data_IF_985096836257
#
_entry.id   IF_985096836257
#
_cell.length_a   1.000
_cell.length_b   1.000
_cell.length_c   1.000
_cell.angle_alpha   90.00
_cell.angle_beta   90.00
_cell.angle_gamma   90.00
#
_symmetry.space_group_name_H-M   'P 1'
#
loop_
_entity.id
_entity.type
_entity.pdbx_description
1 polymer ?
#
# COMPACT_ATOMS: atom_id res chain seq x y z
N UNK A 1 19.69 42.92 30.54
CA UNK A 1 19.42 42.21 31.35
C UNK A 1 18.79 40.37 31.06
N UNK A 2 19.23 39.15 31.89
CA UNK A 2 18.99 38.15 31.27
C UNK A 2 17.89 37.46 30.20
N UNK A 3 16.65 38.43 30.82
CA UNK A 3 15.73 37.85 30.11
C UNK A 3 15.36 38.17 28.57
N UNK A 4 16.25 39.74 28.19
CA UNK A 4 16.50 40.13 26.75
C UNK A 4 17.25 39.27 26.05
N UNK A 5 17.86 38.33 26.49
CA UNK A 5 19.51 37.95 25.78
C UNK A 5 18.04 36.42 25.10
N UNK A 6 17.34 36.20 25.96
CA UNK A 6 17.01 34.74 25.59
C UNK A 6 15.78 35.24 24.70
N UNK A 7 15.38 35.78 24.48
CA UNK A 7 14.15 36.51 23.45
C UNK A 7 14.60 36.91 22.34
N UNK A 8 16.36 37.14 22.08
CA UNK A 8 16.85 37.65 20.82
C UNK A 8 17.22 36.63 20.24
N UNK A 9 17.55 35.48 21.32
CA UNK A 9 17.50 34.20 20.82
C UNK A 9 16.82 33.26 20.14
N UNK A 10 15.78 33.71 20.32
CA UNK A 10 14.68 32.73 20.23
C UNK A 10 14.00 33.45 18.99
N UNK A 11 13.98 35.07 18.86
CA UNK A 11 13.73 35.74 17.52
C UNK A 11 14.65 34.88 16.27
N UNK A 12 16.06 35.49 16.52
CA UNK A 12 16.97 34.64 16.00
C UNK A 12 16.68 33.05 15.08
N UNK A 13 16.50 32.29 15.97
CA UNK A 13 16.30 30.61 15.40
C UNK A 13 15.13 31.31 14.83
N UNK A 14 13.85 32.14 14.59
CA UNK A 14 12.61 32.05 14.27
C UNK A 14 13.00 32.66 12.72
N UNK A 15 13.85 33.46 12.44
CA UNK A 15 14.68 34.19 11.27
C UNK A 15 14.94 33.02 10.88
N UNK A 16 16.14 32.43 11.41
CA UNK A 16 17.03 31.47 10.88
C UNK A 16 15.70 30.77 10.09
N UNK A 17 15.04 30.05 10.68
CA UNK A 17 13.97 28.73 10.39
C UNK A 17 13.27 29.26 9.00
N UNK A 18 12.74 30.38 9.12
CA UNK A 18 11.86 31.15 7.76
C UNK A 18 12.87 30.88 6.55
N UNK A 19 14.40 31.59 6.88
CA UNK A 19 15.18 31.28 5.72
C UNK A 19 15.34 30.11 5.52
N UNK A 20 15.52 29.64 6.37
CA UNK A 20 16.28 28.27 5.53
C UNK A 20 14.27 27.71 4.85
N UNK A 21 13.09 27.71 5.25
CA UNK A 21 12.25 27.05 4.75
C UNK A 21 12.13 28.27 2.90
N UNK A 22 12.42 29.03 3.49
CA UNK A 22 12.24 29.51 1.58
C UNK A 22 13.66 29.31 0.98
N UNK A 23 14.31 29.25 1.42
CA UNK A 23 15.56 28.09 0.10
C UNK A 23 15.02 27.29 -0.14
N UNK A 24 14.56 26.21 0.95
CA UNK A 24 14.44 24.83 0.54
C UNK A 24 13.24 25.15 -0.66
N UNK A 25 12.14 25.85 -0.40
CA UNK A 25 10.88 26.38 -1.70
C UNK A 25 11.37 26.32 -2.98
N UNK A 26 12.61 27.69 -2.52
CA UNK A 26 13.27 27.85 -3.76
C UNK A 26 14.22 27.04 -4.77
N UNK A 27 14.63 25.98 -3.58
CA UNK A 27 15.30 24.80 -4.66
C UNK A 27 14.16 23.64 -4.76
N UNK A 28 12.99 23.35 -4.44
CA UNK A 28 12.10 22.62 -5.16
C UNK A 28 11.41 23.19 -6.30
N UNK A 29 11.46 24.53 -6.29
CA UNK A 29 10.74 25.49 -7.71
C UNK A 29 12.21 25.03 -8.68
N UNK A 30 12.88 25.34 -8.35
CA UNK A 30 14.34 25.16 -8.94
C UNK A 30 14.10 24.04 -9.95
N UNK A 31 14.35 22.95 -8.57
CA UNK A 31 13.85 21.77 -9.45
C UNK A 31 12.73 21.09 -9.76
N UNK A 32 11.55 21.91 -10.01
CA UNK A 32 10.31 21.41 -10.76
C UNK A 32 10.46 21.80 -12.01
N UNK A 33 10.98 23.51 -12.24
CA UNK A 33 11.18 23.97 -13.52
C UNK A 33 12.27 23.40 -14.02
N UNK A 34 13.68 23.18 -14.06
CA UNK A 34 14.14 22.13 -14.83
C UNK A 34 13.94 20.74 -15.19
N UNK A 35 12.85 20.11 -14.43
CA UNK A 35 12.00 18.85 -14.83
C UNK A 35 10.79 19.05 -15.84
N UNK A 36 10.72 20.29 -16.54
CA UNK A 36 9.48 19.87 -17.26
C UNK A 36 10.34 20.08 -19.05
N UNK A 37 11.82 20.21 -19.34
CA UNK A 37 12.09 20.36 -20.16
C UNK A 37 13.05 19.41 -20.65
N UNK A 38 13.26 18.39 -20.14
CA UNK A 38 13.73 17.23 -20.42
C UNK A 38 12.57 15.85 -19.87
N UNK A 39 12.32 15.53 -20.54
CA UNK A 39 11.66 14.24 -20.69
C UNK A 39 12.17 13.65 -22.40
N UNK A 40 13.48 13.22 -22.75
CA UNK A 40 13.91 12.57 -23.62
C UNK A 40 13.66 10.92 -23.22
N UNK A 41 12.88 10.30 -23.53
CA UNK A 41 12.65 8.85 -23.31
C UNK A 41 13.41 7.84 -24.34
N UNK A 42 14.57 8.13 -23.26
CA UNK A 42 15.52 6.46 -23.69
C UNK A 42 14.53 5.11 -23.31
N UNK A 43 14.88 3.77 -24.15
CA UNK A 43 14.31 2.69 -23.75
C UNK A 43 14.66 2.13 -23.11
N UNK A 44 14.16 0.65 -22.39
CA UNK A 44 14.64 -0.01 -21.59
C UNK A 44 15.21 -1.25 -22.27
N UNK A 45 16.72 -1.24 -21.99
CA UNK A 45 17.34 -2.30 -22.70
C UNK A 45 16.93 -3.64 -21.51
N UNK A 46 16.34 -4.68 -22.60
CA UNK A 46 16.42 -6.27 -22.63
C UNK A 46 17.64 -6.96 -22.31
N UNK A 47 18.56 -7.62 -21.33
CA UNK A 47 19.78 -8.68 -21.56
C UNK A 47 19.39 -9.64 -21.51
N UNK A 48 20.60 -10.60 -21.90
CA UNK A 48 20.75 -11.36 -23.66
C UNK A 48 20.64 -12.86 -23.34
N UNK A 49 19.97 -13.57 -24.40
CA UNK A 49 19.73 -14.86 -24.50
C UNK A 49 19.16 -15.23 -25.91
N UNK A 50 19.97 -15.18 -27.04
CA UNK A 50 20.69 -16.19 -28.03
C UNK A 50 21.61 -15.52 -28.95
N UNK A 51 22.41 -16.19 -28.97
CA UNK A 51 23.40 -15.73 -30.48
C UNK A 51 22.85 -14.85 -31.81
N UNK A 52 23.72 -14.19 -31.98
CA UNK A 52 25.03 -14.06 -32.60
C UNK A 52 24.79 -14.26 -34.43
N UNK A 53 24.47 -13.45 -35.24
CA UNK A 53 25.07 -13.41 -36.50
C UNK A 53 24.76 -11.91 -37.24
N UNK A 54 26.02 -11.63 -37.13
CA UNK A 54 26.16 -10.69 -38.25
C UNK A 54 26.73 -10.71 -39.40
N UNK A 55 25.38 -10.68 -40.44
CA UNK A 55 25.38 -11.11 -41.82
C UNK A 55 26.12 -9.93 -41.97
N UNK A 56 27.71 -10.27 -43.24
CA UNK A 56 28.18 -9.15 -43.79
C UNK A 56 27.43 -9.27 -44.81
N UNK A 57 27.44 -7.70 -45.76
CA UNK A 57 27.40 -7.44 -47.12
C UNK A 57 27.49 -8.40 -47.89
N UNK A 58 26.97 -9.20 -48.64
CA UNK A 58 27.28 -9.69 -49.74
C UNK A 58 25.70 -9.25 -50.92
N UNK A 59 25.97 -8.36 -52.21
CA UNK A 59 25.07 -8.27 -52.72
C UNK A 59 24.70 -10.13 -53.77
N UNK A 60 23.21 -10.21 -53.65
CA UNK A 60 22.97 -10.72 -54.94
C UNK A 60 21.15 -10.51 -54.08
N UNK A 61 20.48 -10.29 -55.25
CA UNK A 61 18.67 -10.19 -54.97
C UNK A 61 18.42 -11.49 -54.39
N UNK A 62 17.68 -11.38 -53.22
CA UNK A 62 16.19 -12.09 -52.87
C UNK A 62 15.34 -10.73 -52.40
N UNK A 63 13.82 -10.51 -52.99
CA UNK A 63 12.91 -9.53 -52.10
C UNK A 63 12.37 -10.37 -50.66
N UNK A 64 13.03 -9.85 -49.88
CA UNK A 64 12.30 -10.21 -48.59
C UNK A 64 11.84 -8.88 -47.47
N UNK A 65 11.24 -8.24 -48.11
CA UNK A 65 10.11 -6.83 -48.02
C UNK A 65 9.03 -6.86 -47.03
N UNK A 66 8.48 -6.91 -45.65
CA UNK A 66 7.19 -7.18 -45.59
C UNK A 66 6.34 -8.04 -45.03
N UNK A 67 6.90 -9.14 -44.14
CA UNK A 67 6.17 -9.92 -43.92
C UNK A 67 5.16 -9.65 -42.63
N UNK A 68 5.86 -9.47 -41.42
CA UNK A 68 5.82 -8.58 -40.02
C UNK A 68 4.32 -7.75 -40.26
N UNK A 69 4.53 -6.50 -41.26
CA UNK A 69 4.19 -5.63 -41.71
C UNK A 69 2.57 -5.60 -42.01
N UNK A 70 2.25 -6.60 -43.33
CA UNK A 70 0.99 -6.83 -43.95
C UNK A 70 0.11 -7.96 -42.49
N UNK A 71 0.67 -9.07 -42.33
CA UNK A 71 -0.20 -9.83 -41.00
C UNK A 71 -1.07 -8.41 -40.03
N UNK A 72 -0.16 -7.70 -39.62
CA UNK A 72 -0.33 -6.64 -38.74
C UNK A 72 -1.74 -6.07 -39.07
N UNK A 73 -1.43 -5.71 -40.95
CA UNK A 73 -2.39 -4.96 -41.10
C UNK A 73 -4.08 -5.46 -41.79
N UNK A 74 -3.76 -6.73 -42.04
CA UNK A 74 -4.97 -7.65 -42.04
C UNK A 74 -5.79 -8.18 -41.16
N UNK A 75 -4.50 -8.17 -39.26
CA UNK A 75 -5.66 -8.21 -38.47
C UNK A 75 -6.62 -6.76 -38.44
N UNK A 76 -6.05 -5.89 -38.09
CA UNK A 76 -6.39 -5.04 -37.97
C UNK A 76 -7.84 -4.38 -38.70
N UNK A 77 -7.90 -5.25 -39.98
CA UNK A 77 -8.67 -4.50 -40.93
C UNK A 77 -10.14 -5.66 -40.47
N UNK A 78 -9.80 -6.83 -40.45
CA UNK A 78 -10.78 -7.66 -39.84
C UNK A 78 -11.12 -7.05 -38.20
N UNK A 79 -10.46 -6.61 -37.70
CA UNK A 79 -11.23 -5.87 -36.04
C UNK A 79 -11.60 -4.54 -36.70
N UNK A 80 -11.48 -3.91 -37.67
CA UNK A 80 -12.49 -2.66 -38.38
C UNK A 80 -13.68 -3.10 -38.53
N UNK A 81 -13.70 -4.33 -39.69
CA UNK A 81 -14.66 -4.89 -40.07
C UNK A 81 -15.72 -4.97 -38.89
N UNK A 82 -15.24 -5.73 -38.05
CA UNK A 82 -16.29 -6.35 -36.88
C UNK A 82 -17.10 -5.32 -35.99
N UNK A 83 -16.34 -4.25 -36.26
CA UNK A 83 -16.59 -3.22 -35.46
C UNK A 83 -17.68 -2.78 -36.01
N UNK A 84 -17.58 -2.30 -37.39
CA UNK A 84 -18.23 -1.81 -38.29
C UNK A 84 -19.53 -2.42 -38.49
N UNK A 85 -19.54 -4.23 -38.21
CA UNK A 85 -20.59 -5.15 -38.48
C UNK A 85 -21.76 -5.17 -36.83
N UNK A 86 -21.08 -4.69 -36.12
CA UNK A 86 -21.90 -4.49 -34.64
C UNK A 86 -22.81 -3.28 -34.83
N UNK A 87 -21.44 -1.70 -35.23
CA UNK A 87 -22.46 -1.08 -35.31
C UNK A 87 -23.99 -0.92 -36.16
N UNK A 88 -23.70 -1.51 -37.25
CA UNK A 88 -24.65 -1.63 -37.81
C UNK A 88 -26.26 -2.36 -37.50
N UNK A 89 -25.98 -3.23 -36.54
CA UNK A 89 -26.47 -3.97 -35.79
C UNK A 89 -26.92 -3.57 -34.20
N UNK A 90 -26.48 -2.39 -34.20
CA UNK A 90 -27.08 -1.58 -32.85
C UNK A 90 -26.12 -1.74 -31.56
N UNK A 91 -25.55 -2.59 -31.92
CA UNK A 91 -24.46 -3.33 -30.89
C UNK A 91 -23.16 -2.61 -30.11
N UNK A 92 -23.07 -2.33 -29.54
CA UNK A 92 -21.56 -1.99 -29.00
C UNK A 92 -20.82 -2.94 -28.34
N UNK A 93 -19.29 -2.93 -29.07
CA UNK A 93 -17.88 -3.46 -28.21
C UNK A 93 -18.42 -3.76 -26.62
N UNK A 94 -18.77 -2.61 -25.96
CA UNK A 94 -19.51 -3.23 -23.93
C UNK A 94 -20.65 -3.92 -23.62
N UNK A 95 -21.42 -4.31 -24.87
CA UNK A 95 -22.79 -4.99 -25.12
C UNK A 95 -22.30 -6.45 -25.30
N UNK A 96 -21.22 -6.66 -26.47
CA UNK A 96 -21.10 -8.10 -26.27
C UNK A 96 -19.98 -8.43 -25.22
N UNK A 97 -18.99 -7.32 -24.42
CA UNK A 97 -18.45 -7.84 -23.49
C UNK A 97 -19.33 -8.05 -22.08
N UNK A 98 -19.87 -7.76 -22.16
CA UNK A 98 -21.53 -7.33 -20.63
C UNK A 98 -21.57 -9.11 -20.78
N UNK A 99 -22.56 -9.25 -21.66
CA UNK A 99 -22.98 -10.73 -22.11
C UNK A 99 -21.93 -12.15 -21.92
N UNK A 100 -20.74 -11.95 -22.31
CA UNK A 100 -19.38 -13.01 -22.56
C UNK A 100 -18.88 -12.87 -20.93
N UNK A 101 -18.65 -11.76 -20.49
CA UNK A 101 -18.24 -11.77 -19.08
C UNK A 101 -19.23 -11.82 -17.61
N UNK A 102 -20.45 -11.52 -17.89
CA UNK A 102 -22.24 -11.78 -16.89
C UNK A 102 -21.65 -13.48 -16.77
N UNK A 103 -21.27 -13.91 -15.35
CA UNK A 103 -21.59 -14.93 -14.94
C UNK A 103 -22.68 -15.72 -15.69
N UNK A 104 -24.29 -14.73 -15.62
CA UNK A 104 -25.35 -15.74 -15.33
C UNK A 104 -25.45 -16.19 -17.43
N UNK A 105 -24.81 -15.70 -18.31
CA UNK A 105 -24.95 -16.13 -19.47
C UNK A 105 -24.12 -17.84 -20.00
N UNK A 106 -23.69 -18.17 -18.70
CA UNK A 106 -23.07 -19.52 -18.86
C UNK A 106 -21.68 -19.64 -20.11
N UNK A 107 -21.15 -18.35 -20.66
CA UNK A 107 -20.04 -18.52 -21.43
C UNK A 107 -18.55 -18.22 -20.96
N UNK A 108 -18.68 -19.59 -19.85
CA UNK A 108 -17.05 -19.85 -19.04
C UNK A 108 -15.83 -19.89 -20.09
N UNK A 109 -16.14 -20.62 -21.10
CA UNK A 109 -14.87 -21.08 -21.86
C UNK A 109 -14.02 -19.73 -22.92
N UNK A 110 -15.12 -18.99 -23.64
CA UNK A 110 -15.32 -18.35 -24.24
C UNK A 110 -14.45 -16.77 -23.79
N UNK A 111 -15.32 -16.46 -22.29
CA UNK A 111 -13.76 -15.96 -21.34
C UNK A 111 -12.79 -16.58 -20.57
N UNK A 112 -12.72 -17.57 -20.57
CA UNK A 112 -11.52 -18.04 -20.18
C UNK A 112 -10.39 -18.13 -21.47
N UNK A 113 -11.17 -18.49 -22.71
CA UNK A 113 -9.88 -18.24 -23.69
C UNK A 113 -9.60 -16.74 -24.38
N UNK A 114 -10.99 -15.74 -24.37
CA UNK A 114 -10.45 -14.92 -24.91
C UNK A 114 -10.08 -13.52 -23.93
N UNK A 115 -10.38 -13.92 -22.33
CA UNK A 115 -9.53 -13.19 -21.65
C UNK A 115 -8.32 -13.21 -20.24
N UNK A 116 -9.23 -14.59 -19.85
CA UNK A 116 -7.99 -15.19 -18.53
C UNK A 116 -6.74 -16.41 -18.79
N UNK A 117 -6.95 -16.55 -20.21
CA UNK A 117 -5.75 -17.57 -20.74
C UNK A 117 -4.77 -17.07 -20.77
N UNK A 118 -4.35 -15.33 -20.64
CA UNK A 118 -3.31 -15.04 -20.54
C UNK A 118 -3.79 -14.06 -19.44
N UNK A 119 -2.90 -13.95 -18.20
CA UNK A 119 -3.34 -12.78 -17.34
C UNK A 119 -2.47 -11.76 -17.63
N UNK A 120 -1.55 -11.41 -18.17
CA UNK A 120 -1.06 -10.75 -18.48
C UNK A 120 -2.37 -9.68 -19.33
N UNK A 121 -3.16 -10.33 -20.80
CA UNK A 121 -4.06 -9.50 -20.98
C UNK A 121 -4.84 -8.85 -20.31
N UNK A 122 -5.53 -9.32 -19.19
CA UNK A 122 -6.36 -8.57 -18.46
C UNK A 122 -5.71 -7.42 -17.60
N UNK A 123 -4.30 -7.67 -17.46
CA UNK A 123 -3.28 -6.45 -16.67
C UNK A 123 -3.17 -5.92 -17.47
N UNK A 124 -3.04 -5.79 -19.19
CA UNK A 124 -2.97 -4.94 -19.56
C UNK A 124 -4.31 -3.91 -20.11
N UNK A 125 -5.30 -4.75 -20.15
CA UNK A 125 -6.23 -4.03 -20.50
C UNK A 125 -6.71 -2.83 -19.30
N UNK A 126 -6.41 -3.64 -17.91
CA UNK A 126 -6.55 -2.73 -16.94
C UNK A 126 -5.45 -1.47 -16.38
N UNK A 127 -4.20 -2.14 -17.47
CA UNK A 127 -3.33 -0.55 -17.47
C UNK A 127 -4.06 0.99 -18.54
N UNK A 128 -4.42 -0.17 -19.59
CA UNK A 128 -4.82 1.17 -20.81
C UNK A 128 -6.20 1.97 -20.19
N UNK A 129 -7.28 1.54 -19.18
CA UNK A 129 -7.80 1.95 -18.83
C UNK A 129 -7.70 2.71 -17.83
N UNK A 130 -7.07 2.56 -17.00
CA UNK A 130 -6.26 3.51 -15.68
C UNK A 130 -4.85 4.52 -16.52
N UNK A 131 -4.94 4.40 -17.88
CA UNK A 131 -3.57 4.92 -18.46
C UNK A 131 -4.20 6.51 -18.52
N UNK A 132 -3.37 7.38 -18.71
CA UNK A 132 -3.92 9.02 -18.27
C UNK A 132 -4.39 9.77 -19.80
N UNK A 133 -3.81 8.96 -20.90
CA UNK A 133 -4.85 8.73 -22.07
C UNK A 133 -5.62 8.62 -22.43
N UNK A 134 -6.54 7.91 -21.06
CA UNK A 134 -8.13 7.14 -21.34
C UNK A 134 -8.86 8.50 -20.61
N UNK A 135 -10.00 8.58 -20.95
CA UNK A 135 -11.31 9.35 -20.42
C UNK A 135 -11.05 9.70 -19.17
N UNK A 136 -11.48 10.62 -18.40
CA UNK A 136 -11.19 11.09 -17.14
C UNK A 136 -12.26 10.71 -16.12
N UNK A 137 -13.69 10.44 -17.17
CA UNK A 137 -14.75 9.66 -16.32
C UNK A 137 -14.31 7.99 -16.51
N UNK A 138 -13.88 7.36 -17.38
CA UNK A 138 -13.51 6.11 -17.01
C UNK A 138 -12.78 5.63 -15.62
N UNK A 139 -11.45 6.51 -15.94
CA UNK A 139 -10.27 6.77 -14.97
C UNK A 139 -11.19 6.60 -13.80
N UNK A 140 -11.12 7.43 -13.44
CA UNK A 140 -12.34 7.68 -12.36
C UNK A 140 -13.45 6.45 -12.12
N UNK A 141 -14.61 6.80 -12.79
CA UNK A 141 -15.62 5.15 -12.28
C UNK A 141 -14.39 3.51 -12.21
N UNK A 142 -13.12 3.71 -12.91
CA UNK A 142 -11.96 2.43 -12.38
C UNK A 142 -11.69 2.79 -11.30
N UNK A 143 -11.47 3.48 -10.45
CA UNK A 143 -10.62 3.96 -9.42
C UNK A 143 -11.60 3.49 -8.10
N UNK A 144 -12.77 4.28 -8.25
CA UNK A 144 -14.07 4.00 -7.58
C UNK A 144 -14.16 3.07 -7.33
N UNK A 145 -14.26 2.14 -8.36
CA UNK A 145 -14.88 0.64 -8.07
C UNK A 145 -13.43 -0.16 -7.76
N UNK A 146 -11.88 -0.06 -7.82
CA UNK A 146 -10.96 -0.50 -7.50
C UNK A 146 -10.80 -0.64 -5.96
N UNK A 147 -11.29 0.82 -5.42
CA UNK A 147 -11.23 1.12 -4.11
C UNK A 147 -12.28 0.17 -3.29
N UNK A 148 -13.36 0.40 -3.65
CA UNK A 148 -14.63 -0.16 -3.16
C UNK A 148 -14.06 -1.72 -2.98
N UNK A 149 -13.84 -2.35 -3.97
CA UNK A 149 -13.66 -3.69 -4.26
C UNK A 149 -12.47 -4.15 -3.14
N UNK A 150 -11.46 -3.25 -2.88
CA UNK A 150 -10.02 -3.50 -1.97
C UNK A 150 -11.20 -3.40 -0.60
N UNK A 151 -11.62 -2.39 -0.50
CA UNK A 151 -12.56 -1.90 0.73
C UNK A 151 -13.23 -3.33 1.30
N UNK A 152 -13.87 -3.64 0.09
CA UNK A 152 -14.44 -4.84 0.84
C UNK A 152 -13.61 -6.51 0.42
N UNK A 153 -12.25 -6.40 0.27
CA UNK A 153 -11.65 -7.11 0.57
C UNK A 153 -10.62 -7.34 1.91
N UNK A 154 -10.51 -6.10 2.56
CA UNK A 154 -9.87 -6.02 4.03
C UNK A 154 -11.21 -5.25 4.61
N UNK A 155 -12.17 -5.63 4.37
CA UNK A 155 -13.29 -5.90 5.42
C UNK A 155 -13.59 -7.38 5.73
N UNK A 156 -13.37 -8.36 5.02
CA UNK A 156 -13.09 -9.33 5.08
C UNK A 156 -12.63 -10.34 5.63
N UNK A 157 -11.14 -9.45 5.66
CA UNK A 157 -9.90 -9.72 5.90
C UNK A 157 -10.03 -9.69 7.71
N UNK A 158 -10.57 -8.13 8.18
CA UNK A 158 -10.97 -7.82 9.17
C UNK A 158 -11.64 -8.69 10.43
N UNK A 159 -13.09 -9.10 9.48
CA UNK A 159 -13.92 -9.82 9.82
C UNK A 159 -13.05 -11.64 10.32
N UNK A 160 -12.06 -12.11 9.79
CA UNK A 160 -11.71 -13.62 9.45
C UNK A 160 -10.77 -13.00 10.51
N UNK A 161 -9.97 -11.94 10.87
CA UNK A 161 -9.28 -11.87 12.19
C UNK A 161 -9.88 -12.13 13.32
N UNK A 162 -10.98 -11.24 13.52
CA UNK A 162 -11.63 -11.07 14.36
C UNK A 162 -12.55 -12.54 14.87
N UNK A 163 -12.93 -13.57 13.96
CA UNK A 163 -13.12 -14.94 13.93
C UNK A 163 -12.08 -15.97 14.49
N UNK A 164 -10.75 -15.36 14.12
CA UNK A 164 -9.75 -16.47 14.41
C UNK A 164 -9.41 -15.93 15.38
N UNK A 165 -10.22 -15.19 16.59
CA UNK A 165 -9.84 -14.86 17.89
C UNK A 165 -8.28 -14.61 18.52
N UNK A 166 -7.13 -14.25 17.65
CA UNK A 166 -6.03 -14.50 18.29
C UNK A 166 -5.87 -12.92 18.57
N UNK A 167 -6.60 -11.86 18.77
CA UNK A 167 -6.05 -10.71 19.77
C UNK A 167 -7.43 -10.72 20.75
N UNK A 168 -8.09 -12.02 21.07
CA UNK A 168 -9.29 -11.65 22.09
C UNK A 168 -8.93 -12.55 23.41
N UNK A 169 -8.53 -11.49 24.10
CA UNK A 169 -8.25 -11.78 25.20
C UNK A 169 -9.00 -12.35 26.13
N UNK A 170 -10.33 -12.56 25.72
CA UNK A 170 -11.57 -13.72 27.09
C UNK A 170 -11.58 -14.65 26.62
N UNK A 171 -10.59 -15.03 25.53
CA UNK A 171 -9.96 -16.47 25.12
C UNK A 171 -8.82 -16.95 25.81
N UNK A 172 -7.93 -16.11 26.50
CA UNK A 172 -6.59 -16.02 26.72
C UNK A 172 -6.72 -16.46 28.60
N UNK A 173 -5.83 -17.00 28.79
CA UNK A 173 -5.44 -16.72 30.35
C UNK A 173 -4.81 -15.81 30.60
N UNK A 174 -5.68 -15.17 31.52
CA UNK A 174 -4.44 -13.93 32.35
C UNK A 174 -3.10 -14.12 33.19
N UNK A 175 -2.44 -14.78 32.62
CA UNK A 175 -0.64 -14.77 33.78
C UNK A 175 0.32 -14.07 32.90
N UNK A 176 1.31 -14.32 33.87
CA UNK A 176 2.37 -13.80 33.45
C UNK A 176 2.77 -14.04 32.09
N UNK A 177 2.41 -15.28 30.91
CA UNK A 177 2.87 -15.45 29.82
C UNK A 177 2.10 -14.45 29.16
N UNK A 178 1.01 -14.46 29.28
CA UNK A 178 0.38 -13.24 28.84
C UNK A 178 0.60 -12.17 28.11
N UNK A 179 1.49 -11.61 29.02
CA UNK A 179 1.98 -9.82 29.53
C UNK A 179 3.49 -10.07 28.62
N UNK A 180 4.02 -10.97 29.07
CA UNK A 180 5.79 -11.55 28.27
C UNK A 180 5.54 -11.75 26.97
N UNK A 181 4.37 -12.63 26.51
CA UNK A 181 4.55 -13.09 25.23
C UNK A 181 3.85 -11.78 24.35
N UNK A 182 3.79 -10.66 24.56
CA UNK A 182 3.54 -9.74 23.84
C UNK A 182 4.85 -9.52 22.89
N UNK A 183 4.71 -9.56 21.59
CA UNK A 183 5.81 -9.12 20.17
C UNK A 183 4.83 -9.07 19.01
N UNK A 184 5.08 -7.60 19.35
CA UNK A 184 4.26 -7.41 17.84
C UNK A 184 4.94 -7.75 16.60
N UNK A 185 5.92 -8.47 16.58
CA UNK A 185 6.80 -9.00 15.07
C UNK A 185 5.75 -10.22 15.01
N UNK A 186 6.30 -11.16 16.11
CA UNK A 186 4.90 -12.24 16.12
C UNK A 186 3.08 -12.51 15.59
N UNK A 187 2.86 -11.20 16.44
CA UNK A 187 1.23 -10.76 16.27
C UNK A 187 1.48 -10.60 14.55
N UNK A 188 1.92 -9.69 13.77
CA UNK A 188 2.32 -9.03 12.33
C UNK A 188 2.64 -10.28 11.63
N UNK A 189 3.38 -11.12 11.91
CA UNK A 189 3.33 -12.38 10.97
C UNK A 189 2.25 -13.30 10.99
N UNK A 190 1.69 -13.83 12.10
CA UNK A 190 0.18 -14.40 11.87
C UNK A 190 -1.31 -13.19 11.30
N UNK A 191 -0.85 -11.90 11.69
CA UNK A 191 -1.82 -11.04 11.31
C UNK A 191 -1.79 -10.97 9.06
N UNK A 192 -0.39 -10.90 9.11
CA UNK A 192 -0.29 -10.53 7.54
C UNK A 192 -0.59 -11.87 6.24
N UNK A 193 -0.66 -13.42 7.68
CA UNK A 193 -1.41 -14.48 6.66
C UNK A 193 -2.47 -14.39 6.24
N UNK A 194 -3.25 -13.89 7.50
CA UNK A 194 -4.85 -13.50 7.59
C UNK A 194 -5.30 -12.34 7.22
N UNK A 195 -4.49 -11.41 7.09
CA UNK A 195 -5.02 -9.77 6.45
C UNK A 195 -3.88 -9.55 5.66
N UNK A 196 -3.94 -10.57 4.42
CA UNK A 196 -2.51 -10.24 3.22
C UNK A 196 -2.93 -8.59 2.45
N UNK A 197 -3.71 -8.12 2.44
CA UNK A 197 -4.53 -7.23 0.95
C UNK A 197 -4.07 -5.67 2.40
N UNK A 198 -4.86 -5.91 3.23
CA UNK A 198 -4.41 -4.30 4.34
C UNK A 198 -2.87 -4.30 4.29
N UNK A 199 -2.06 -5.27 4.67
CA UNK A 199 -1.10 -4.84 5.22
C UNK A 199 -0.19 -4.97 3.79
N UNK A 200 -0.56 -5.14 2.57
CA UNK A 200 0.14 -4.62 1.62
C UNK A 200 -0.25 -3.32 1.03
N UNK A 201 -1.58 -2.30 1.51
CA UNK A 201 -2.12 -1.27 1.45
C UNK A 201 -0.97 -0.58 2.59
N UNK A 202 -0.89 -1.02 3.88
CA UNK A 202 -0.38 -0.29 4.81
C UNK A 202 1.43 -0.10 4.43
N UNK A 203 2.12 -1.08 3.71
CA UNK A 203 3.15 -1.46 3.33
C UNK A 203 3.35 -0.25 1.99
N UNK A 204 2.48 -0.19 1.05
CA UNK A 204 2.66 0.72 0.04
C UNK A 204 2.23 2.12 0.51
N UNK A 205 1.68 2.42 1.44
CA UNK A 205 1.73 3.92 1.88
C UNK A 205 2.77 4.48 3.00
N UNK A 206 3.86 3.30 3.61
CA UNK A 206 5.05 3.28 4.28
C UNK A 206 6.03 3.34 3.48
N UNK A 207 6.40 2.80 2.64
CA UNK A 207 7.12 2.58 1.86
C UNK A 207 7.43 3.37 0.34
N UNK A 208 8.36 3.74 0.41
CA UNK A 208 8.47 4.83 -0.87
C UNK A 208 9.02 3.75 -2.30
N UNK A 209 9.31 4.05 -3.18
CA UNK A 209 9.84 3.30 -4.43
C UNK A 209 11.37 3.12 -4.21
N UNK A 210 12.33 4.23 -3.85
CA UNK A 210 13.77 4.59 -3.37
C UNK A 210 13.85 3.75 -1.84
N UNK A 211 12.96 3.49 -1.08
CA UNK A 211 13.55 2.44 0.15
C UNK A 211 13.69 1.03 -0.43
N UNK A 212 12.56 0.80 -1.20
CA UNK A 212 12.69 -0.68 -1.76
C UNK A 212 13.88 -1.17 -2.24
N UNK A 213 14.12 -0.42 -2.94
CA UNK A 213 15.62 -0.44 -3.98
C UNK A 213 17.17 -0.40 -2.57
N UNK A 214 16.54 0.11 -1.61
CA UNK A 214 18.05 0.34 -0.72
C UNK A 214 18.09 -0.30 0.73
N UNK A 215 16.98 -1.10 0.70
CA UNK A 215 16.32 -1.55 1.72
C UNK A 215 17.50 -2.17 2.89
N UNK A 216 17.91 -1.48 3.56
CA UNK A 216 18.97 -2.54 5.05
C UNK A 216 18.14 -3.08 6.09
N UNK A 217 18.66 -3.99 6.06
CA UNK A 217 16.84 -5.42 6.91
C UNK A 217 17.07 -4.57 8.28
N UNK A 218 17.62 -3.71 9.24
CA UNK A 218 17.16 -2.73 10.01
C UNK A 218 15.79 -1.90 9.96
N UNK A 219 15.54 -1.16 8.77
CA UNK A 219 14.78 0.05 8.50
C UNK A 219 13.46 -0.82 8.13
N UNK A 220 13.96 -2.35 7.44
CA UNK A 220 12.48 -2.88 7.22
C UNK A 220 11.78 -3.11 8.66
N UNK A 221 12.81 -3.98 9.87
CA UNK A 221 12.22 -4.64 10.61
C UNK A 221 11.56 -3.26 11.50
N UNK A 222 11.83 -2.32 11.48
CA UNK A 222 11.14 -0.82 12.27
C UNK A 222 9.77 -0.98 11.50
N UNK A 223 9.66 -1.12 10.37
CA UNK A 223 8.29 -1.17 9.56
C UNK A 223 7.17 -2.12 9.34
N UNK A 224 7.85 -3.18 9.72
CA UNK A 224 7.01 -4.55 10.16
C UNK A 224 6.43 -3.85 11.34
N UNK A 225 7.04 -3.42 12.45
CA UNK A 225 6.91 -3.20 14.08
C UNK A 225 5.74 -1.83 13.70
N UNK A 226 6.09 -0.76 12.79
CA UNK A 226 5.22 0.18 12.72
C UNK A 226 3.78 -0.60 11.98
N UNK A 227 3.34 -1.29 11.03
CA UNK A 227 2.79 -1.48 10.10
C UNK A 227 1.76 -2.45 10.92
N UNK A 228 2.20 -3.62 11.74
CA UNK A 228 1.99 -3.90 13.24
C UNK A 228 1.24 -3.56 13.78
N UNK A 229 1.52 -2.43 14.73
CA UNK A 229 1.59 -1.57 15.39
C UNK A 229 -0.14 -0.92 14.81
N UNK A 230 0.07 -0.62 13.48
CA UNK A 230 -1.50 0.49 13.46
C UNK A 230 -2.48 -0.79 12.95
N UNK A 231 -1.82 -1.92 12.71
CA UNK A 231 -3.28 -2.90 12.13
C UNK A 231 -4.10 -3.57 13.68
N UNK A 232 -2.78 -3.29 14.59
CA UNK A 232 -3.43 -4.08 15.79
C UNK A 232 -4.35 -2.98 16.25
N UNK A 233 -3.98 -1.95 16.43
CA UNK A 233 -5.06 -0.56 16.71
C UNK A 233 -6.42 -0.62 15.29
N UNK A 234 -6.32 -0.57 14.43
CA UNK A 234 -7.55 -0.85 13.24
C UNK A 234 -8.17 -2.00 13.92
N UNK A 235 -7.81 -3.28 14.33
CA UNK A 235 -8.34 -4.34 14.41
C UNK A 235 -8.95 -4.13 15.60
N UNK A 236 -8.67 -3.90 16.72
CA UNK A 236 -9.25 -3.17 18.42
C UNK A 236 -10.09 -2.50 18.46
N UNK A 237 -9.98 -1.21 17.41
CA UNK A 237 -11.40 -0.28 16.84
C UNK A 237 -12.02 -0.67 16.20
N UNK A 238 -11.97 -1.39 15.00
CA UNK A 238 -12.95 -2.56 14.28
C UNK A 238 -13.82 -3.47 15.41
N UNK A 239 -13.18 -3.99 16.51
CA UNK A 239 -14.09 -4.68 17.41
C UNK A 239 -13.18 -4.80 19.07
N UNK A 240 -14.46 -4.63 19.76
CA UNK A 240 -14.18 -4.48 20.96
C UNK A 240 -13.52 -6.02 22.28
N UNK A 241 -14.17 -6.81 21.33
CA UNK A 241 -13.77 -8.56 21.29
C UNK A 241 -11.90 -8.63 20.88
N UNK A 242 -11.81 -7.54 19.97
CA UNK A 242 -10.11 -7.84 19.94
C UNK A 242 -9.38 -6.72 20.83
N UNK A 243 -9.37 -6.93 22.11
CA UNK A 243 -9.14 -6.39 23.29
C UNK A 243 -7.83 -6.84 23.59
N UNK A 244 -6.76 -7.49 22.94
CA UNK A 244 -5.25 -8.41 23.84
C UNK A 244 -4.43 -7.14 23.55
N UNK A 245 -4.13 -6.34 22.91
CA UNK A 245 -3.39 -5.26 22.85
C UNK A 245 -3.59 -4.33 23.80
N UNK A 246 -5.50 -3.77 24.19
CA UNK A 246 -5.57 -2.88 24.81
C UNK A 246 -5.50 -3.49 26.27
N UNK A 247 -5.51 -4.42 26.82
CA UNK A 247 -5.43 -4.75 27.89
C UNK A 247 -3.81 -5.12 28.00
N UNK A 248 -2.95 -5.73 27.70
CA UNK A 248 -1.38 -5.83 27.56
C UNK A 248 -0.67 -4.12 28.26
N UNK A 249 -1.23 -3.31 27.12
CA UNK A 249 -0.87 -1.70 27.42
C UNK A 249 -1.59 -1.32 28.78
N UNK A 250 -2.54 -1.31 28.98
CA UNK A 250 -3.24 -0.99 30.38
C UNK A 250 -2.42 -1.88 31.46
N UNK A 251 -1.79 -2.72 30.97
CA UNK A 251 -1.23 -3.70 32.59
C UNK A 251 0.22 -2.68 32.72
N UNK A 252 1.02 -2.37 31.10
CA UNK A 252 2.04 -1.54 31.61
C UNK A 252 2.07 0.00 31.64
N UNK A 253 0.58 0.53 31.29
CA UNK A 253 0.68 1.79 31.72
C UNK A 253 -0.09 2.16 33.13
N UNK A 254 -0.75 1.15 33.75
CA UNK A 254 -1.03 1.19 34.97
C UNK A 254 0.11 1.32 36.01
N UNK A 255 0.85 0.71 35.53
CA UNK A 255 2.23 -0.59 36.43
C UNK A 255 2.79 0.96 37.19
N UNK A 256 3.48 1.80 36.49
CA UNK A 256 4.45 3.25 36.70
C UNK A 256 3.26 4.27 37.28
N UNK A 257 1.56 4.54 37.65
CA UNK A 257 1.19 5.29 38.04
C UNK A 257 0.79 4.42 39.27
N UNK A 258 0.71 2.91 39.52
CA UNK A 258 0.26 2.42 40.78
C UNK A 258 1.90 2.66 41.66
N UNK A 259 3.08 2.36 41.02
CA UNK A 259 4.30 2.49 41.64
C UNK A 259 4.56 3.85 42.08
N UNK A 260 4.00 5.09 42.30
CA UNK A 260 4.07 6.16 42.76
C UNK A 260 3.04 6.35 44.23
N UNK A 261 2.55 4.67 44.58
CA UNK A 261 1.85 5.31 45.41
C UNK A 261 2.15 3.82 46.40
N UNK A 262 3.65 3.66 46.85
CA UNK A 262 3.77 3.21 48.30
C UNK A 262 3.38 1.73 48.26
N UNK A 263 2.63 0.73 47.40
CA UNK A 263 2.10 -0.43 47.91
C UNK A 263 2.25 -1.61 47.03
N UNK A 264 3.11 -1.60 45.74
CA UNK A 264 3.63 -2.43 44.71
C UNK A 264 4.63 -3.09 44.91
N UNK A 265 5.15 -4.02 45.92
CA UNK A 265 6.58 -4.76 45.91
C UNK A 265 6.14 -6.21 45.48
N UNK A 266 6.32 -6.29 44.41
CA UNK A 266 6.83 -7.97 44.07
C UNK A 266 5.44 -8.37 42.89
N UNK A 267 5.84 -7.32 41.85
CA UNK A 267 6.24 -7.82 40.10
C UNK A 267 7.69 -7.65 40.05
N UNK A 268 8.36 -8.53 39.40
CA UNK A 268 9.56 -8.00 38.53
C UNK A 268 9.24 -7.38 37.63
N UNK A 269 10.47 -6.33 37.66
CA UNK A 269 9.90 -5.45 36.67
C UNK A 269 10.13 -5.94 34.84
N UNK A 270 8.81 -5.59 34.83
CA UNK A 270 8.44 -6.35 33.14
C UNK A 270 9.05 -5.79 32.20
N UNK A 271 10.01 -6.56 31.13
CA UNK A 271 11.00 -5.86 30.65
C UNK A 271 10.75 -4.75 29.37
N UNK A 272 11.42 -3.62 29.40
CA UNK A 272 11.07 -2.89 28.64
C UNK A 272 11.19 -3.23 26.95
N UNK A 273 10.24 -3.68 26.61
CA UNK A 273 10.14 -4.15 25.26
C UNK A 273 10.35 -2.65 24.00
N UNK A 274 10.70 -2.49 23.49
CA UNK A 274 10.80 -1.16 22.31
C UNK A 274 9.41 -1.58 21.14
N UNK A 275 8.95 -2.14 21.22
CA UNK A 275 7.17 -2.70 20.80
C UNK A 275 6.30 -1.86 21.82
N UNK A 276 6.28 -2.22 22.90
CA UNK A 276 5.07 -1.07 23.95
C UNK A 276 5.35 0.60 23.14
N UNK A 277 6.82 1.06 23.76
CA UNK A 277 6.95 2.19 23.13
C UNK A 277 6.65 2.82 22.21
N UNK A 278 6.62 2.05 21.26
CA UNK A 278 6.26 2.54 19.76
C UNK A 278 4.29 2.59 19.94
N UNK A 279 3.77 1.46 20.28
CA UNK A 279 2.20 2.13 20.91
C UNK A 279 1.72 2.84 21.72
N UNK A 280 2.57 2.64 22.46
CA UNK A 280 2.33 4.03 23.95
C UNK A 280 2.60 5.35 23.48
N UNK A 281 3.47 5.57 21.93
CA UNK A 281 3.81 6.92 21.68
C UNK A 281 2.21 7.13 20.65
N UNK A 282 1.50 6.00 19.97
CA UNK A 282 0.25 6.31 19.06
C UNK A 282 -1.11 6.60 19.81
N UNK A 283 -1.11 5.66 21.36
CA UNK A 283 -2.03 5.69 21.90
C UNK A 283 -2.10 6.74 23.17
N UNK A 284 -1.01 7.43 23.28
CA UNK A 284 -1.18 9.04 23.92
C UNK A 284 -1.84 10.06 23.16
N UNK A 285 -2.71 9.81 22.07
CA UNK A 285 -3.09 10.85 21.54
C UNK A 285 -4.42 10.24 21.39
N UNK A 286 -4.51 8.59 21.90
CA UNK A 286 -6.64 8.69 21.31
C UNK A 286 -6.90 8.57 23.18
N UNK A 287 -5.95 8.66 24.22
CA UNK A 287 -6.51 8.43 25.46
C UNK A 287 -6.33 10.37 25.98
N UNK A 288 -7.92 11.42 25.59
CA UNK A 288 -7.83 12.05 26.58
C UNK A 288 -7.76 11.85 28.30
N UNK A 289 -6.59 12.57 28.60
CA UNK A 289 -6.27 12.81 30.13
C UNK A 289 -7.75 13.37 30.33
N UNK A 290 -8.45 12.13 31.72
CA UNK A 290 -9.45 12.62 31.93
C UNK A 290 -9.26 13.69 33.07
N UNK A 291 -9.62 14.73 32.96
CA UNK A 291 -9.01 15.55 33.82
C UNK A 291 -10.43 15.70 34.71
N UNK A 292 -9.41 15.36 35.86
CA UNK A 292 -10.70 15.51 36.99
C UNK A 292 -11.53 16.79 36.89
N UNK A 293 -12.63 16.72 37.21
CA UNK A 293 -13.87 18.09 37.10
C UNK A 293 -13.39 17.52 38.73
N UNK A 294 -13.13 18.74 39.21
CA UNK A 294 -13.13 19.55 40.56
C UNK A 294 -14.65 20.20 41.13
N UNK A 295 -14.92 19.07 41.98
CA UNK A 295 -16.57 19.44 42.77
C UNK A 295 -16.17 20.18 44.23
#
# INVERSE_FOLDING_TARGET
TPGTQKKARWALGLKLHQTNRVKKLQQISLLTTVKEDLVETQPMESEPGLAGVTVMLIDEGITEASTTGVRGQEWINKVKNTLTYLKDHHLTWGNIIEYILDPQHGKGQERWEGFFHSPHRVQQILNWWSSSRNSKTGRRTLQEWAVSYVAGAVGKEGHAATKNGLLQSGKMTVDELFAMGFDIKRLYGQLDAICPTITRVLHAFSTTAKQRQNNKEGPIQRKVRRVGAALLLLLGERSQANSYVKHVIGLYLSYPTLAGSRKAAYIPALPHTPSLNILASSLAFLWPAAQPQNA
#
